data_IF_060456555335
#
_entry.id   IF_060456555335
#
_cell.length_a   1.000
_cell.length_b   1.000
_cell.length_c   1.000
_cell.angle_alpha   90.00
_cell.angle_beta   90.00
_cell.angle_gamma   90.00
#
_symmetry.space_group_name_H-M   'P 1'
#
loop_
_entity.id
_entity.type
_entity.pdbx_description
1 polymer ?
#
# COMPACT_ATOMS: atom_id res chain seq x y z
N UNK A 1 1.24 15.12 12.33
CA UNK A 1 -0.20 15.08 12.40
C UNK A 1 -1.02 15.62 11.73
N UNK A 2 -2.28 15.58 10.90
CA UNK A 2 -2.37 16.58 10.15
C UNK A 2 -3.73 16.91 10.68
N UNK A 3 -3.97 17.96 10.93
CA UNK A 3 -5.40 18.68 11.45
C UNK A 3 -5.95 19.23 9.68
N UNK A 4 -7.32 18.02 9.80
CA UNK A 4 -7.97 18.48 8.72
C UNK A 4 -9.73 19.38 9.02
N UNK A 5 -9.23 20.67 8.34
CA UNK A 5 -11.09 21.26 8.34
C UNK A 5 -11.54 21.37 6.90
N UNK A 6 -12.30 20.84 6.72
CA UNK A 6 -12.76 21.15 5.36
C UNK A 6 -13.76 22.63 5.54
N UNK A 7 -13.34 23.42 4.42
CA UNK A 7 -13.94 24.45 4.49
C UNK A 7 -15.15 24.31 3.82
N UNK A 8 -16.01 25.08 4.59
CA UNK A 8 -17.31 25.50 3.65
C UNK A 8 -18.58 24.40 4.54
N UNK A 9 -18.69 23.70 5.14
CA UNK A 9 -19.59 23.20 5.75
C UNK A 9 -20.26 23.69 7.43
N UNK A 10 -21.01 23.19 7.87
CA UNK A 10 -21.26 23.17 9.51
C UNK A 10 -22.01 21.68 9.94
N UNK A 11 -21.78 22.06 11.20
CA UNK A 11 -21.90 19.72 11.53
C UNK A 11 -23.13 19.22 11.09
N UNK A 12 -24.09 20.46 10.53
CA UNK A 12 -25.17 19.67 10.25
C UNK A 12 -25.40 19.51 9.12
N UNK A 13 -24.17 19.51 8.72
CA UNK A 13 -24.55 19.12 6.65
C UNK A 13 -23.57 17.72 6.87
N UNK A 14 -22.75 17.81 7.53
CA UNK A 14 -22.26 16.44 7.71
C UNK A 14 -22.72 15.30 8.46
N UNK A 15 -23.06 15.15 9.81
CA UNK A 15 -24.26 14.63 10.68
C UNK A 15 -25.68 13.88 9.59
N UNK A 16 -26.53 14.35 9.08
CA UNK A 16 -27.40 13.81 8.42
C UNK A 16 -27.41 12.11 8.10
N UNK A 17 -28.48 11.68 8.24
CA UNK A 17 -28.61 10.28 7.37
C UNK A 17 -28.62 9.66 5.97
N UNK A 18 -27.37 9.32 5.54
CA UNK A 18 -27.45 9.35 4.31
C UNK A 18 -28.45 8.55 3.35
N UNK A 19 -29.29 7.83 4.59
CA UNK A 19 -30.73 6.92 3.93
C UNK A 19 -31.91 8.05 4.15
N UNK A 20 -32.33 8.72 4.74
CA UNK A 20 -33.25 10.18 4.77
C UNK A 20 -33.01 11.07 3.49
N UNK A 21 -33.88 10.97 2.90
CA UNK A 21 -33.68 12.04 1.56
C UNK A 21 -34.34 13.30 1.91
N UNK A 22 -35.07 13.20 3.16
CA UNK A 22 -36.45 14.18 3.13
C UNK A 22 -35.33 15.43 4.23
N UNK A 23 -34.16 14.70 5.05
CA UNK A 23 -33.81 15.48 6.08
C UNK A 23 -32.11 15.62 5.85
N UNK A 24 -32.12 16.55 5.45
CA UNK A 24 -30.32 17.13 4.94
C UNK A 24 -29.18 15.65 5.12
N UNK A 25 -28.91 15.33 3.28
CA UNK A 25 -27.61 14.36 3.10
C UNK A 25 -26.67 14.75 4.03
N UNK A 26 -26.83 14.00 5.22
CA UNK A 26 -25.13 14.28 5.43
C UNK A 26 -24.04 13.20 4.63
N UNK A 27 -22.89 13.82 4.41
CA UNK A 27 -21.94 12.89 3.63
C UNK A 27 -21.49 11.81 4.76
N UNK A 28 -21.48 11.44 6.18
CA UNK A 28 -20.81 10.88 6.90
C UNK A 28 -21.51 11.19 8.50
N UNK A 29 -22.48 10.22 8.62
CA UNK A 29 -23.30 10.09 9.97
C UNK A 29 -22.33 10.19 11.39
N UNK A 30 -22.20 11.44 12.17
CA UNK A 30 -21.46 11.45 13.01
C UNK A 30 -20.28 12.02 12.54
N UNK A 31 -19.85 12.49 11.61
CA UNK A 31 -18.58 13.73 11.51
C UNK A 31 -19.48 14.67 11.46
N UNK A 32 -18.31 15.72 12.31
CA UNK A 32 -18.52 17.22 12.37
C UNK A 32 -17.82 17.88 11.12
N UNK A 33 -17.37 17.52 10.12
CA UNK A 33 -16.18 18.45 9.21
C UNK A 33 -15.57 19.05 9.92
N UNK A 34 -14.76 18.73 10.95
CA UNK A 34 -13.37 19.14 11.75
C UNK A 34 -12.80 17.95 12.32
N UNK A 35 -11.78 17.52 11.93
CA UNK A 35 -11.85 16.43 11.91
C UNK A 35 -9.95 16.36 12.39
N UNK A 36 -9.30 15.41 13.14
CA UNK A 36 -8.01 15.19 13.68
C UNK A 36 -7.45 14.16 13.26
N UNK A 37 -6.33 13.83 12.16
CA UNK A 37 -5.82 12.35 11.90
C UNK A 37 -4.25 12.78 12.26
N UNK A 38 -4.21 10.96 13.06
CA UNK A 38 -2.73 10.55 13.55
C UNK A 38 -2.19 10.26 12.36
N UNK A 39 -1.27 10.51 11.80
CA UNK A 39 -0.48 9.39 10.68
C UNK A 39 0.77 9.19 11.27
N UNK A 40 1.20 7.83 11.25
CA UNK A 40 2.16 6.90 11.79
C UNK A 40 2.84 6.21 11.08
N UNK A 41 4.38 5.95 10.73
CA UNK A 41 4.76 5.06 9.96
C UNK A 41 6.49 4.84 10.99
N UNK A 42 6.33 3.60 11.24
CA UNK A 42 7.66 3.21 11.28
C UNK A 42 8.86 2.24 10.73
N UNK A 43 9.70 2.03 10.59
CA UNK A 43 10.12 1.33 9.19
C UNK A 43 11.62 0.58 10.02
N UNK A 44 12.17 -0.45 9.90
CA UNK A 44 13.23 -0.90 10.21
C UNK A 44 13.62 -2.19 8.95
N UNK A 45 15.09 -1.80 9.40
CA UNK A 45 16.10 -2.50 8.34
C UNK A 45 16.84 -3.38 8.90
N UNK A 46 17.50 -5.25 9.19
CA UNK A 46 17.55 -5.81 9.87
C UNK A 46 18.34 -7.02 9.15
N UNK A 47 19.70 -6.43 8.66
CA UNK A 47 20.94 -7.41 8.15
C UNK A 47 20.56 -8.66 8.88
N UNK A 48 20.64 -9.86 8.02
CA UNK A 48 20.67 -11.23 7.95
C UNK A 48 21.85 -12.08 7.64
N UNK A 49 22.24 -13.35 8.65
CA UNK A 49 22.99 -13.63 8.00
C UNK A 49 23.35 -13.95 6.35
N UNK A 50 24.32 -14.43 5.92
CA UNK A 50 24.35 -14.90 4.31
C UNK A 50 23.88 -13.21 3.59
N UNK A 51 24.21 -11.88 3.97
CA UNK A 51 23.70 -10.83 3.26
C UNK A 51 22.26 -10.56 2.73
N UNK A 52 21.48 -12.02 3.16
CA UNK A 52 20.04 -10.96 3.31
C UNK A 52 19.39 -10.12 4.27
N UNK A 53 18.89 -9.66 3.73
CA UNK A 53 18.02 -8.31 4.62
C UNK A 53 16.40 -8.92 4.66
N UNK A 54 15.93 -7.79 5.92
CA UNK A 54 14.71 -8.16 6.46
C UNK A 54 14.37 -6.62 6.43
N UNK A 55 13.17 -5.91 5.66
CA UNK A 55 12.48 -4.80 5.83
C UNK A 55 11.63 -5.18 6.25
N UNK A 56 11.05 -4.60 7.40
CA UNK A 56 10.12 -4.41 8.21
C UNK A 56 9.49 -2.94 8.52
N UNK A 57 8.21 -2.95 7.93
CA UNK A 57 7.07 -1.60 8.21
C UNK A 57 6.05 -1.44 8.81
N UNK A 58 5.19 -0.87 9.18
CA UNK A 58 4.23 -0.67 10.02
C UNK A 58 3.74 0.95 10.09
N UNK A 59 2.43 0.99 9.44
CA UNK A 59 1.86 2.46 9.25
C UNK A 59 0.47 2.30 9.45
N UNK A 60 -0.11 3.81 10.23
CA UNK A 60 -0.87 3.43 11.20
C UNK A 60 -1.82 4.65 10.57
N UNK A 61 -3.03 4.78 10.92
CA UNK A 61 -4.09 6.22 11.03
C UNK A 61 -5.08 6.36 11.88
N UNK A 62 -5.09 6.63 12.79
CA UNK A 62 -6.39 7.06 13.58
C UNK A 62 -7.16 8.32 13.66
N UNK A 63 -8.50 8.26 13.09
CA UNK A 63 -9.11 9.97 13.46
C UNK A 63 -9.70 9.95 15.42
N UNK A 64 -9.71 11.26 14.88
CA UNK A 64 -11.10 11.23 16.09
C UNK A 64 -12.07 11.28 16.04
N UNK A 65 -12.95 11.36 14.64
CA UNK A 65 -13.89 10.99 14.71
C UNK A 65 -14.00 10.52 12.86
N UNK A 66 -15.55 9.66 12.74
CA UNK A 66 -16.23 9.62 11.68
C UNK A 66 -14.75 10.43 10.31
N UNK A 67 -14.45 9.85 8.96
CA UNK A 67 -13.95 10.64 7.99
C UNK A 67 -14.96 10.66 6.95
N UNK A 68 -14.54 11.81 6.22
CA UNK A 68 -15.46 11.65 4.99
C UNK A 68 -14.86 10.56 4.06
N UNK A 69 -15.53 10.20 2.82
CA UNK A 69 -14.25 9.18 2.15
C UNK A 69 -13.65 9.49 1.25
N UNK A 70 -13.20 10.81 1.14
CA UNK A 70 -11.65 11.48 0.89
C UNK A 70 -10.84 11.26 1.90
N UNK A 71 -10.90 11.13 2.82
CA UNK A 71 -10.02 11.42 3.89
C UNK A 71 -9.81 9.81 4.57
N UNK A 72 -10.98 8.69 4.49
CA UNK A 72 -10.77 7.51 4.87
C UNK A 72 -9.26 7.21 4.10
N UNK A 73 -8.94 6.28 5.00
CA UNK A 73 -7.76 5.28 4.52
C UNK A 73 -7.94 4.66 3.77
N UNK A 74 -7.47 3.99 2.21
CA UNK A 74 -7.63 3.08 1.65
C UNK A 74 -6.50 2.10 1.24
N UNK A 75 -6.73 0.77 1.27
CA UNK A 75 -6.53 -0.29 1.24
C UNK A 75 -6.32 -1.65 0.10
N UNK A 76 -5.57 -2.12 -0.26
CA UNK A 76 -5.34 -2.74 -1.64
C UNK A 76 -4.42 -2.08 -2.81
N UNK A 77 -3.98 -2.99 -3.25
CA UNK A 77 -2.90 -2.31 -4.50
C UNK A 77 -1.33 -2.14 -3.74
N UNK A 78 -0.30 -1.80 -5.00
CA UNK A 78 0.91 -2.32 -5.12
C UNK A 78 1.28 -1.20 -3.34
N UNK A 79 1.33 0.02 -3.10
CA UNK A 79 1.26 0.60 -1.83
C UNK A 79 1.07 0.61 -0.64
N UNK A 80 -0.12 -0.34 -0.37
CA UNK A 80 -0.57 -0.64 0.39
C UNK A 80 -0.77 -2.53 1.04
N UNK A 81 -1.67 -2.95 0.29
CA UNK A 81 -2.18 -5.04 0.17
C UNK A 81 -1.27 -5.02 -1.20
N UNK A 82 -0.32 -5.50 -1.51
CA UNK A 82 0.05 -6.29 -2.66
C UNK A 82 -1.03 -7.47 -2.67
N UNK A 83 -1.72 -7.79 -4.16
CA UNK A 83 -2.16 -9.53 -4.56
C UNK A 83 -3.92 -8.38 -4.13
N UNK A 84 -3.89 -7.50 -4.05
CA UNK A 84 -5.70 -6.57 -3.98
C UNK A 84 -5.88 -5.40 -5.21
N UNK A 85 -6.71 -5.62 -5.36
CA UNK A 85 -7.40 -4.10 -6.55
C UNK A 85 -7.40 -2.80 -6.00
N UNK A 86 -6.98 -2.29 -6.65
CA UNK A 86 -6.64 -0.38 -5.68
C UNK A 86 -7.56 -0.33 -5.34
N UNK A 87 -8.03 0.11 -3.79
CA UNK A 87 -9.20 0.75 -3.01
C UNK A 87 -9.84 -0.11 -2.79
N UNK A 88 -9.57 -1.37 -2.68
CA UNK A 88 -10.39 -2.31 -2.01
C UNK A 88 -10.98 -1.95 -1.33
N UNK A 89 -10.56 -1.81 -0.31
CA UNK A 89 -11.58 -1.24 1.33
C UNK A 89 -10.93 0.29 2.32
N UNK A 90 -12.16 0.32 2.57
CA UNK A 90 -12.16 2.06 3.04
C UNK A 90 -12.25 1.65 5.00
N UNK A 91 -11.34 2.95 5.03
CA UNK A 91 -11.52 3.30 6.83
C UNK A 91 -11.31 4.08 7.01
N UNK A 92 -11.86 4.68 8.39
CA UNK A 92 -11.54 5.88 9.62
C UNK A 92 -10.05 5.60 9.78
N UNK A 93 -10.08 4.34 10.14
CA UNK A 93 -8.44 4.18 10.85
C UNK A 93 -8.50 2.94 9.99
N UNK A 94 -6.74 2.76 10.31
CA UNK A 94 -6.38 1.75 9.83
C UNK A 94 -4.70 1.81 10.24
N UNK A 95 -4.04 0.01 10.21
CA UNK A 95 -3.07 -0.39 10.63
C UNK A 95 -2.62 -1.62 9.45
N UNK A 96 -1.07 -0.78 8.95
CA UNK A 96 -0.68 -1.57 7.66
C UNK A 96 0.56 -2.44 8.38
N UNK A 97 1.06 -3.39 8.03
CA UNK A 97 2.51 -3.80 8.46
C UNK A 97 2.68 -4.58 7.06
N UNK A 98 4.01 -4.58 7.16
CA UNK A 98 5.01 -5.29 5.63
C UNK A 98 6.00 -5.66 6.13
N UNK A 99 6.30 -6.91 5.75
CA UNK A 99 7.39 -7.47 5.68
C UNK A 99 7.85 -8.10 4.61
N UNK A 100 9.30 -7.54 4.34
CA UNK A 100 10.06 -8.06 3.17
C UNK A 100 11.08 -9.14 3.47
N UNK A 101 11.75 -9.83 2.44
CA UNK A 101 13.08 -10.29 2.57
C UNK A 101 13.41 -10.34 1.24
N UNK A 102 14.81 -9.77 0.95
CA UNK A 102 15.80 -9.47 0.26
C UNK A 102 16.67 -10.79 0.00
N UNK A 103 16.93 -10.54 -1.49
CA UNK A 103 18.15 -11.75 -1.39
C UNK A 103 19.72 -11.06 -1.09
N UNK A 104 20.96 -11.70 -1.17
CA UNK A 104 22.20 -11.04 -1.76
C UNK A 104 22.08 -10.91 -3.38
N UNK A 105 22.96 -9.72 -3.41
CA UNK A 105 23.24 -9.46 -5.07
C UNK A 105 23.27 -10.56 -5.27
N UNK A 106 22.47 -11.30 -6.45
CA UNK A 106 22.53 -12.27 -7.64
C UNK A 106 23.77 -11.88 -8.31
N UNK A 107 24.61 -12.95 -8.33
CA UNK A 107 26.08 -12.55 -9.59
C UNK A 107 25.26 -11.77 -10.89
N UNK A 108 25.98 -10.73 -11.20
CA UNK A 108 25.42 -9.29 -11.62
C UNK A 108 25.70 -10.26 -13.44
N UNK A 109 24.87 -9.83 -14.21
CA UNK A 109 24.79 -10.49 -15.49
C UNK A 109 25.58 -9.19 -16.34
N UNK A 110 26.72 -9.75 -16.88
CA UNK A 110 27.37 -8.88 -18.07
C UNK A 110 26.48 -8.85 -19.17
N UNK A 111 25.67 -7.42 -19.20
CA UNK A 111 24.60 -7.88 -20.90
C UNK A 111 25.27 -7.86 -21.92
N UNK A 112 26.63 -7.77 -22.10
CA UNK A 112 27.29 -8.01 -23.41
C UNK A 112 27.61 -9.26 -23.99
N UNK A 113 26.78 -10.30 -23.18
CA UNK A 113 26.55 -11.88 -23.23
C UNK A 113 26.03 -12.40 -24.47
N UNK A 114 24.75 -11.32 -25.29
CA UNK A 114 23.88 -11.59 -26.11
C UNK A 114 24.21 -11.07 -27.23
N UNK A 115 25.10 -10.00 -27.55
CA UNK A 115 25.48 -9.18 -28.13
C UNK A 115 27.01 -9.27 -28.35
N UNK A 116 27.81 -10.58 -28.96
CA UNK A 116 29.26 -9.92 -29.29
C UNK A 116 29.41 -9.06 -30.47
N UNK A 117 30.12 -7.90 -29.75
CA UNK A 117 30.36 -7.32 -30.88
C UNK A 117 31.50 -6.00 -29.70
N UNK A 118 31.48 -5.67 -28.57
CA UNK A 118 32.39 -4.64 -28.12
C UNK A 118 33.02 -4.79 -26.64
N UNK A 119 34.23 -4.88 -26.37
CA UNK A 119 35.14 -5.19 -24.94
C UNK A 119 34.82 -4.14 -24.36
N UNK A 120 34.21 -4.11 -23.95
CA UNK A 120 33.51 -2.79 -23.02
C UNK A 120 32.25 -3.08 -21.98
N UNK A 121 32.68 -4.22 -20.91
CA UNK A 121 32.13 -4.14 -19.81
C UNK A 121 31.75 -2.77 -18.65
N UNK A 122 31.01 -1.97 -19.29
CA UNK A 122 30.75 -0.87 -18.68
C UNK A 122 29.37 -0.82 -18.03
N UNK A 123 28.26 -1.07 -18.93
CA UNK A 123 27.23 -1.78 -18.33
C UNK A 123 26.87 -2.67 -17.18
N UNK A 124 26.61 -2.58 -15.58
CA UNK A 124 26.21 -3.84 -14.80
C UNK A 124 24.69 -3.90 -14.22
N UNK A 125 23.96 -4.49 -14.18
CA UNK A 125 22.78 -5.31 -13.82
C UNK A 125 23.08 -6.25 -12.58
N UNK A 126 22.34 -5.43 -11.09
CA UNK A 126 22.38 -6.18 -10.22
C UNK A 126 20.91 -6.29 -9.94
N UNK A 127 20.76 -7.68 -9.64
CA UNK A 127 19.42 -7.95 -9.42
C UNK A 127 19.57 -8.40 -7.63
N UNK A 128 18.05 -8.42 -7.46
CA UNK A 128 17.50 -9.00 -6.10
C UNK A 128 16.35 -9.48 -6.12
N UNK A 129 16.11 -10.69 -5.42
CA UNK A 129 15.09 -11.23 -5.20
C UNK A 129 14.72 -11.15 -4.22
N UNK A 130 13.19 -11.03 -3.95
CA UNK A 130 12.29 -10.34 -2.76
C UNK A 130 11.09 -11.25 -2.84
N UNK A 131 11.15 -11.85 -1.20
CA UNK A 131 10.09 -12.14 -1.04
C UNK A 131 9.28 -11.21 0.05
N UNK A 132 7.42 -11.19 0.09
CA UNK A 132 7.07 -10.58 0.83
C UNK A 132 5.75 -10.67 1.60
N UNK A 133 5.24 -10.17 2.78
CA UNK A 133 3.84 -10.62 3.09
C UNK A 133 3.47 -9.05 3.71
N UNK A 134 2.12 -8.95 3.33
CA UNK A 134 1.45 -7.05 3.42
C UNK A 134 0.25 -8.06 4.08
N UNK A 135 -0.19 -6.79 5.09
CA UNK A 135 -1.56 -7.35 6.04
C UNK A 135 -1.78 -5.71 6.29
N UNK A 136 -2.95 -4.96 6.29
CA UNK A 136 -3.54 -4.18 6.26
C UNK A 136 -4.85 -4.93 7.44
N UNK A 137 -5.17 -4.09 8.51
CA UNK A 137 -6.84 -4.12 9.23
C UNK A 137 -7.08 -2.57 9.18
N UNK A 138 -8.74 -2.39 8.77
CA UNK A 138 -9.09 -1.43 8.61
C UNK A 138 -10.59 -0.94 9.61
N UNK A 139 -10.82 0.05 10.20
CA UNK A 139 -11.98 0.00 10.49
C UNK A 139 -12.87 1.28 10.63
N UNK A 140 -13.40 1.23 10.63
CA UNK A 140 -14.70 2.31 10.61
C UNK A 140 -15.74 2.53 12.01
N UNK A 141 -15.58 4.51 12.02
CA UNK A 141 -16.38 4.39 13.37
C UNK A 141 -17.49 4.46 13.01
N UNK A 142 -18.30 4.10 13.32
CA UNK A 142 -20.38 4.12 13.49
C UNK A 142 -20.20 4.23 12.01
N UNK A 143 -20.02 2.92 11.63
CA UNK A 143 -20.43 2.15 9.83
C UNK A 143 -22.03 1.96 10.40
N UNK A 144 -22.51 2.57 8.50
CA UNK A 144 -24.09 2.41 8.25
C UNK A 144 -24.78 1.08 8.89
N UNK A 145 -25.72 1.16 8.84
CA UNK A 145 -26.40 -0.31 8.60
C UNK A 145 -25.59 -1.13 7.76
N UNK A 146 -24.99 -2.02 7.42
CA UNK A 146 -24.90 -3.27 6.28
C UNK A 146 -23.60 -3.14 5.87
N UNK A 147 -22.96 -1.82 6.50
CA UNK A 147 -21.53 -2.02 6.04
C UNK A 147 -20.45 -3.11 6.94
N UNK A 148 -19.91 -3.54 6.56
CA UNK A 148 -18.85 -4.21 7.34
C UNK A 148 -17.90 -3.42 8.33
N UNK A 149 -17.79 -3.15 8.95
CA UNK A 149 -17.03 -2.47 10.20
C UNK A 149 -15.68 -2.60 10.38
N UNK A 150 -15.02 -3.69 10.05
CA UNK A 150 -13.46 -4.26 10.04
C UNK A 150 -13.37 -4.68 8.34
N UNK A 151 -12.30 -4.53 8.18
CA UNK A 151 -12.16 -4.86 7.01
C UNK A 151 -10.57 -5.37 6.99
N UNK A 152 -9.64 -6.77 6.39
CA UNK A 152 -8.95 -7.41 6.12
C UNK A 152 -8.45 -7.44 4.88
N UNK A 153 -6.68 -7.33 5.05
CA UNK A 153 -6.18 -8.38 3.73
C UNK A 153 -5.19 -8.41 3.84
N UNK A 154 -4.77 -9.44 3.29
CA UNK A 154 -3.42 -10.12 3.50
C UNK A 154 -3.15 -10.70 1.81
N UNK A 155 -1.70 -10.05 1.81
CA UNK A 155 -1.15 -10.34 0.34
C UNK A 155 -0.15 -10.97 0.60
N UNK A 156 0.90 -11.82 -0.26
CA UNK A 156 1.75 -12.38 -0.24
C UNK A 156 2.69 -12.66 -1.79
N UNK A 157 3.56 -12.40 -1.98
CA UNK A 157 4.10 -13.01 -3.13
C UNK A 157 6.18 -12.62 -3.19
N UNK A 158 5.89 -12.78 -4.57
CA UNK A 158 7.60 -12.51 -4.71
C UNK A 158 7.98 -11.38 -6.00
N UNK A 159 8.90 -10.80 -5.97
CA UNK A 159 9.74 -9.85 -6.89
C UNK A 159 10.88 -10.19 -7.09
N UNK A 160 11.09 -9.06 -7.90
CA UNK A 160 12.36 -8.47 -8.97
C UNK A 160 12.59 -7.35 -8.70
N UNK A 161 14.11 -7.07 -7.41
CA UNK A 161 14.43 -5.50 -7.88
C UNK A 161 16.01 -5.86 -9.09
N UNK A 162 15.47 -4.92 -10.11
CA UNK A 162 17.05 -4.92 -11.01
C UNK A 162 17.38 -3.23 -10.64
N UNK A 163 18.71 -2.90 -10.96
CA UNK A 163 19.58 -1.89 -10.95
C UNK A 163 20.53 -1.72 -12.39
N UNK A 164 20.22 -0.96 -13.36
CA UNK A 164 21.22 -0.89 -14.44
C UNK A 164 22.33 0.08 -14.55
N UNK A 165 23.58 -0.01 -14.01
CA UNK A 165 24.33 1.11 -14.32
C UNK A 165 25.51 1.16 -15.68
N UNK A 166 25.48 2.24 -16.16
CA UNK A 166 26.25 3.62 -15.38
C UNK A 166 24.36 4.14 -15.21
N UNK A 167 23.63 3.41 -16.31
CA UNK A 167 22.37 4.50 -16.71
C UNK A 167 21.24 4.74 -15.69
N UNK A 168 21.42 4.50 -14.35
CA UNK A 168 20.73 4.66 -12.99
C UNK A 168 19.10 4.26 -13.31
N UNK A 169 19.02 3.39 -14.07
CA UNK A 169 17.79 2.62 -14.64
C UNK A 169 17.29 1.58 -13.43
N UNK A 170 16.22 1.96 -13.03
CA UNK A 170 15.60 0.65 -11.71
C UNK A 170 14.48 0.08 -12.11
N UNK A 171 14.38 -1.60 -12.18
CA UNK A 171 13.64 -1.94 -12.72
C UNK A 171 12.67 -2.69 -11.09
N UNK A 172 11.39 -2.94 -11.34
CA UNK A 172 10.84 -3.56 -10.44
C UNK A 172 9.83 -4.24 -10.55
N UNK A 173 9.35 -5.54 -10.40
CA UNK A 173 8.70 -6.29 -10.56
C UNK A 173 7.79 -7.51 -9.36
N UNK A 174 6.46 -7.06 -9.18
CA UNK A 174 5.64 -7.41 -7.77
C UNK A 174 5.08 -8.66 -8.28
N UNK A 175 5.07 -9.81 -8.28
CA UNK A 175 3.54 -10.41 -8.42
C UNK A 175 3.39 -11.09 -7.06
N UNK A 176 1.95 -11.05 -7.00
CA UNK A 176 0.97 -11.48 -5.51
C UNK A 176 -0.29 -11.84 -5.71
N UNK A 177 -0.20 -12.73 -4.52
CA UNK A 177 -1.70 -12.92 -4.27
C UNK A 177 -2.79 -12.91 -3.05
N UNK A 178 -3.94 -12.49 -2.95
CA UNK A 178 -4.70 -12.52 -1.88
C UNK A 178 -5.04 -13.42 -0.99
N UNK A 179 -4.31 -13.38 0.17
CA UNK A 179 -4.82 -14.64 1.25
C UNK A 179 -6.11 -14.28 1.67
N UNK A 180 -6.84 -13.56 1.25
CA UNK A 180 -8.20 -13.24 2.06
C UNK A 180 -9.19 -12.77 0.86
N UNK A 181 -10.28 -13.17 0.85
CA UNK A 181 -12.03 -12.11 0.40
C UNK A 181 -12.18 -11.59 1.24
N UNK A 182 -12.08 -9.99 0.13
CA UNK A 182 -12.12 -8.64 0.68
C UNK A 182 -12.83 -7.49 -0.44
N UNK A 183 -13.97 -7.19 -0.46
CA UNK A 183 -14.66 -6.68 -1.65
C UNK A 183 -15.20 -7.28 -2.77
N UNK A 184 -14.92 -7.06 -3.90
CA UNK A 184 -14.84 -7.60 -5.23
C UNK A 184 -12.77 -8.89 -5.54
N UNK A 185 -12.53 -8.60 -4.69
CA UNK A 185 -10.98 -9.56 -4.42
C UNK A 185 -11.20 -10.64 -3.91
N UNK A 186 -11.01 -11.96 -4.85
CA UNK A 186 -10.70 -13.20 -4.08
C UNK A 186 -9.64 -13.63 -3.60
N UNK A 187 -9.91 -14.39 -2.25
CA UNK A 187 -8.55 -15.82 -2.28
C UNK A 187 -8.41 -16.22 -3.27
N UNK A 188 -6.73 -16.27 -3.39
CA UNK A 188 -6.42 -16.57 -4.52
C UNK A 188 -5.81 -15.92 -6.00
N UNK A 189 -7.04 -14.46 -6.16
CA UNK A 189 -6.65 -13.70 -6.66
C UNK A 189 -5.68 -13.18 -7.01
N UNK A 190 -4.71 -13.30 -8.24
CA UNK A 190 -3.00 -12.42 -8.50
C UNK A 190 -2.93 -11.31 -8.99
N UNK A 191 -2.11 -10.32 -8.82
CA UNK A 191 -1.87 -9.29 -9.38
C UNK A 191 -0.61 -9.18 -9.81
N UNK A 192 0.29 -8.55 -10.51
CA UNK A 192 1.51 -8.38 -10.83
C UNK A 192 1.31 -6.78 -11.27
N UNK A 193 2.42 -6.45 -10.64
CA UNK A 193 2.88 -4.75 -10.95
C UNK A 193 4.23 -4.49 -11.48
N UNK A 194 4.48 -3.83 -12.10
CA UNK A 194 5.56 -3.28 -12.74
C UNK A 194 5.96 -1.99 -12.50
N UNK A 195 7.35 -2.00 -12.08
CA UNK A 195 7.87 -0.07 -12.19
C UNK A 195 8.89 -0.19 -12.55
N UNK A 196 9.03 1.11 -13.64
CA UNK A 196 10.31 1.25 -14.01
C UNK A 196 10.38 3.09 -13.62
N UNK A 197 11.71 2.81 -13.13
CA UNK A 197 12.07 4.33 -13.07
C UNK A 197 14.00 4.90 -12.96
N UNK A 198 13.93 5.99 -13.87
CA UNK A 198 15.22 6.31 -14.32
C UNK A 198 15.55 7.63 -13.82
N UNK A 199 16.90 7.68 -12.93
CA UNK A 199 17.23 8.52 -12.35
C UNK A 199 17.93 9.57 -13.29
N UNK A 200 18.18 10.37 -13.68
CA UNK A 200 19.03 11.74 -14.51
C UNK A 200 19.89 12.71 -13.35
#
# INVERSE_FOLDING_TARGET
YVAGLIPGGGKKDFQGDPNNPDEFPGNRAGSTGTFGVVKSGISRMQPLPNEFLLSARVDGQWASEPLIPAEQFFAGGMDTVRGYSQNQALGDNALLWRAELYTPDLPSIPIDYFWQRRRSSEVKATMKLVAFYDYARLWTKRAPAGQQDISRLEGAGGGLRMRIEPINLNLQLDHAMALQTTGTTKRGDTFTHFMVSVGF
#
